data_IF_599483802780
#
_entry.id   IF_599483802780
#
_cell.length_a   1.000
_cell.length_b   1.000
_cell.length_c   1.000
_cell.angle_alpha   90.00
_cell.angle_beta   90.00
_cell.angle_gamma   90.00
#
_symmetry.space_group_name_H-M   'P 1'
#
loop_
_entity.id
_entity.type
_entity.pdbx_description
1 polymer ?
#
# COMPACT_ATOMS: atom_id res chain seq x y z
N UNK A 1 -4.11 -61.82 -28.73
CA UNK A 1 -5.30 -62.00 -29.90
C UNK A 1 -6.29 -61.19 -29.25
N UNK A 2 -6.94 -59.91 -29.85
CA UNK A 2 -8.05 -59.06 -29.59
C UNK A 2 -8.67 -59.70 -29.18
N UNK A 3 -10.08 -59.23 -29.08
CA UNK A 3 -10.89 -58.01 -28.96
C UNK A 3 -11.73 -57.46 -27.61
N UNK A 4 -10.99 -56.61 -26.59
CA UNK A 4 -12.17 -55.20 -27.36
C UNK A 4 -13.66 -55.12 -27.78
N UNK A 5 -14.49 -55.06 -26.35
CA UNK A 5 -16.01 -55.06 -26.73
C UNK A 5 -16.19 -53.39 -26.15
N UNK A 6 -16.69 -52.74 -27.30
CA UNK A 6 -17.21 -50.99 -27.01
C UNK A 6 -18.31 -51.43 -26.17
N UNK A 7 -18.54 -50.20 -25.65
CA UNK A 7 -20.17 -49.64 -25.06
C UNK A 7 -20.37 -48.53 -25.16
N UNK A 8 -21.29 -48.12 -26.38
CA UNK A 8 -22.26 -47.24 -26.96
C UNK A 8 -23.40 -47.26 -26.58
N UNK A 9 -24.03 -46.38 -25.15
CA UNK A 9 -25.14 -45.93 -25.25
C UNK A 9 -25.64 -44.53 -24.62
N UNK A 10 -26.34 -44.27 -26.30
CA UNK A 10 -27.52 -43.03 -26.75
C UNK A 10 -27.63 -42.07 -25.58
N UNK A 11 -27.28 -40.88 -26.24
CA UNK A 11 -28.07 -39.71 -26.86
C UNK A 11 -29.82 -39.35 -26.13
N UNK A 12 -29.85 -38.52 -25.48
CA UNK A 12 -31.14 -38.09 -25.45
C UNK A 12 -31.14 -36.90 -26.09
N UNK A 13 -32.33 -36.64 -26.97
CA UNK A 13 -32.26 -35.37 -27.87
C UNK A 13 -33.80 -34.64 -27.23
N UNK A 14 -33.63 -33.11 -26.96
CA UNK A 14 -33.98 -32.36 -26.77
C UNK A 14 -33.51 -30.91 -27.68
N UNK A 15 -34.34 -31.04 -28.63
CA UNK A 15 -34.46 -30.04 -29.67
C UNK A 15 -35.68 -28.88 -29.10
N UNK A 16 -35.34 -27.62 -29.14
CA UNK A 16 -35.60 -26.68 -29.38
C UNK A 16 -34.58 -25.18 -29.75
N UNK A 17 -34.89 -24.67 -31.02
CA UNK A 17 -34.43 -23.73 -31.68
C UNK A 17 -34.59 -22.55 -31.36
N UNK A 18 -33.51 -21.56 -31.42
CA UNK A 18 -33.67 -20.28 -32.21
C UNK A 18 -32.48 -19.56 -32.51
N UNK A 19 -33.01 -19.11 -33.75
CA UNK A 19 -32.25 -18.52 -34.77
C UNK A 19 -31.40 -17.40 -34.33
N UNK A 20 -29.99 -17.19 -34.61
CA UNK A 20 -29.42 -16.00 -35.45
C UNK A 20 -27.57 -15.83 -35.37
N UNK A 21 -27.20 -15.99 -36.08
CA UNK A 21 -25.83 -14.88 -36.63
C UNK A 21 -25.14 -15.59 -36.07
N UNK A 22 -23.69 -16.27 -37.39
CA UNK A 22 -22.51 -16.15 -37.41
C UNK A 22 -22.12 -14.71 -37.67
N UNK A 23 -21.51 -14.19 -36.64
CA UNK A 23 -19.99 -13.11 -36.63
C UNK A 23 -18.96 -13.93 -36.80
N UNK A 24 -18.20 -13.41 -37.99
CA UNK A 24 -16.66 -13.87 -38.17
C UNK A 24 -16.15 -12.73 -37.43
N UNK A 25 -15.28 -13.10 -36.71
CA UNK A 25 -14.42 -12.42 -36.36
C UNK A 25 -13.07 -12.41 -36.74
N UNK A 26 -12.67 -12.09 -37.76
CA UNK A 26 -11.47 -11.58 -38.48
C UNK A 26 -10.72 -10.71 -37.42
N UNK A 27 -9.62 -11.65 -37.64
CA UNK A 27 -8.08 -11.40 -36.96
C UNK A 27 -7.61 -9.68 -37.25
N UNK A 28 -7.53 -8.68 -36.41
CA UNK A 28 -6.85 -7.49 -36.73
C UNK A 28 -5.46 -7.72 -36.13
N UNK A 29 -4.72 -7.84 -36.09
CA UNK A 29 -3.31 -7.70 -35.59
C UNK A 29 -2.81 -5.80 -35.39
N UNK A 30 -2.88 -5.63 -34.35
CA UNK A 30 -2.45 -4.19 -33.67
C UNK A 30 -0.87 -4.43 -33.04
N UNK A 31 -0.12 -2.98 -33.75
CA UNK A 31 1.19 -3.06 -33.75
C UNK A 31 1.49 -2.87 -32.15
N UNK A 32 2.29 -2.75 -31.38
CA UNK A 32 2.76 -2.15 -30.24
C UNK A 32 3.70 -0.51 -30.55
N UNK A 33 2.77 0.22 -29.99
CA UNK A 33 2.82 1.87 -29.44
C UNK A 33 3.65 1.90 -28.79
N UNK A 34 5.01 1.76 -28.64
CA UNK A 34 5.87 2.79 -28.08
C UNK A 34 5.90 4.44 -27.18
N UNK A 35 4.60 4.60 -26.14
CA UNK A 35 4.90 5.65 -25.58
C UNK A 35 5.94 5.75 -24.08
N UNK A 36 6.58 6.11 -24.73
CA UNK A 36 7.80 6.43 -23.38
C UNK A 36 7.68 7.76 -22.62
N UNK A 37 7.38 7.49 -21.80
CA UNK A 37 7.03 8.05 -20.14
C UNK A 37 7.95 9.20 -20.41
N UNK A 38 7.97 10.52 -19.68
CA UNK A 38 8.84 11.43 -19.62
C UNK A 38 8.41 11.94 -17.90
N UNK A 39 9.43 11.48 -16.78
CA UNK A 39 9.04 12.03 -15.67
C UNK A 39 9.28 13.19 -15.28
N UNK A 40 8.14 14.00 -15.19
CA UNK A 40 8.21 15.30 -14.52
C UNK A 40 8.28 15.55 -12.78
N UNK A 41 9.23 16.04 -12.80
CA UNK A 41 9.89 16.02 -11.31
C UNK A 41 9.20 17.13 -10.85
N UNK A 42 8.46 16.51 -9.53
CA UNK A 42 7.50 17.53 -8.68
C UNK A 42 8.09 18.03 -7.65
N UNK A 43 8.19 18.86 -7.09
CA UNK A 43 9.15 20.05 -5.70
C UNK A 43 9.03 19.10 -4.53
N UNK A 44 9.62 18.72 -3.67
CA UNK A 44 9.74 18.36 -2.37
C UNK A 44 9.15 18.88 -1.55
N UNK A 45 7.96 18.58 -0.54
CA UNK A 45 7.20 19.05 0.45
C UNK A 45 7.87 18.77 1.81
N UNK A 46 8.92 19.59 2.34
CA UNK A 46 9.42 19.53 3.82
C UNK A 46 8.48 19.70 4.53
N UNK A 47 8.24 18.91 5.16
CA UNK A 47 7.38 19.06 6.93
C UNK A 47 8.38 19.72 7.95
N UNK A 48 7.56 20.69 8.48
CA UNK A 48 8.31 20.95 9.45
C UNK A 48 7.00 21.53 11.00
N UNK A 49 6.78 20.92 11.66
CA UNK A 49 5.66 20.72 13.18
C UNK A 49 6.34 22.22 13.73
N UNK A 50 6.35 22.57 14.66
CA UNK A 50 6.42 23.14 15.64
C UNK A 50 5.55 24.67 16.48
N UNK A 51 4.77 24.38 16.95
CA UNK A 51 4.62 25.22 18.13
C UNK A 51 4.94 26.97 18.64
N UNK A 52 3.45 27.55 18.57
CA UNK A 52 3.07 28.47 19.44
C UNK A 52 3.75 28.28 21.05
N UNK A 53 4.20 29.46 21.53
CA UNK A 53 3.53 30.24 22.57
C UNK A 53 3.55 32.23 22.94
N UNK A 54 2.63 32.48 23.01
CA UNK A 54 2.37 34.06 23.19
C UNK A 54 3.54 33.99 24.41
N UNK A 55 4.35 34.96 24.46
CA UNK A 55 3.96 36.27 25.73
C UNK A 55 4.92 37.49 25.76
N UNK A 56 4.35 38.35 25.96
CA UNK A 56 4.61 39.85 25.44
C UNK A 56 6.00 40.04 26.21
N UNK A 57 6.56 41.47 26.23
CA UNK A 57 6.78 42.73 26.52
C UNK A 57 8.13 43.19 26.34
N UNK A 58 8.43 44.46 25.63
CA UNK A 58 9.43 45.47 25.56
C UNK A 58 10.77 45.43 25.94
N UNK A 59 11.76 46.29 24.60
CA UNK A 59 12.80 47.05 25.48
C UNK A 59 13.82 46.72 24.36
N UNK A 60 14.20 47.38 23.52
CA UNK A 60 15.64 48.61 23.64
C UNK A 60 16.32 47.70 22.79
N UNK A 61 17.45 47.61 21.53
CA UNK A 61 18.01 49.40 21.33
C UNK A 61 18.84 48.49 19.93
N UNK A 62 18.79 49.87 19.25
CA UNK A 62 19.52 49.92 17.61
C UNK A 62 19.64 48.29 16.86
N UNK A 63 19.54 48.50 15.78
CA UNK A 63 20.12 49.76 14.44
C UNK A 63 19.59 50.49 13.17
N UNK A 64 19.93 51.29 12.99
CA UNK A 64 19.23 52.42 12.31
C UNK A 64 19.20 52.53 10.89
N UNK A 65 18.77 52.26 9.55
CA UNK A 65 18.75 53.00 8.04
C UNK A 65 17.20 53.75 7.89
N UNK A 66 17.41 55.33 8.32
CA UNK A 66 16.99 55.90 7.11
C UNK A 66 16.06 56.35 6.64
N UNK A 67 15.13 57.37 7.43
CA UNK A 67 14.24 57.92 7.17
C UNK A 67 14.66 59.37 6.75
N UNK A 68 14.39 59.87 4.98
CA UNK A 68 15.17 61.05 4.88
C UNK A 68 14.47 62.06 5.31
N UNK A 69 15.85 63.23 6.29
CA UNK A 69 15.27 64.15 6.50
C UNK A 69 14.67 65.25 6.30
N UNK A 70 13.35 66.01 6.13
CA UNK A 70 12.84 67.17 6.20
C UNK A 70 14.12 68.39 6.29
N UNK A 71 14.98 69.43 5.35
CA UNK A 71 15.35 70.78 6.00
C UNK A 71 14.74 71.44 6.81
N UNK A 72 14.55 71.46 7.94
CA UNK A 72 14.29 72.67 8.32
C UNK A 72 15.59 73.62 8.54
N UNK A 73 15.40 74.26 7.97
CA UNK A 73 16.31 75.78 8.45
C UNK A 73 15.77 77.08 7.56
N UNK A 74 14.94 77.85 8.59
CA UNK A 74 14.70 79.31 8.47
C UNK A 74 15.53 80.20 7.69
N UNK A 75 15.12 81.02 6.60
CA UNK A 75 16.06 82.18 6.37
C UNK A 75 15.50 83.06 6.72
N UNK A 76 16.60 84.44 7.60
CA UNK A 76 17.03 85.79 8.24
C UNK A 76 16.08 86.65 7.71
N UNK A 77 15.43 87.40 8.36
CA UNK A 77 14.47 88.33 9.09
C UNK A 77 14.59 89.74 8.22
N UNK A 78 13.48 90.05 7.31
CA UNK A 78 13.30 91.34 7.75
C UNK A 78 14.17 92.52 5.80
N UNK A 79 13.42 92.81 4.97
CA UNK A 79 12.78 93.42 4.09
C UNK A 79 11.46 93.12 3.78
N UNK A 80 10.35 95.03 4.32
CA UNK A 80 9.63 95.19 3.48
C UNK A 80 8.57 94.64 2.87
N UNK A 81 7.35 95.02 3.83
CA UNK A 81 5.90 94.70 3.19
C UNK A 81 5.99 95.44 1.64
N UNK A 82 5.48 94.66 0.53
CA UNK A 82 4.75 94.88 -0.89
C UNK A 82 4.25 93.96 -0.89
N UNK A 83 2.80 94.09 -1.07
CA UNK A 83 1.85 93.73 -1.22
C UNK A 83 1.76 93.15 -2.65
N UNK A 84 2.39 92.02 -2.89
CA UNK A 84 2.40 91.33 -4.86
C UNK A 84 0.63 90.74 -4.20
N UNK A 85 0.04 91.62 -5.29
CA UNK A 85 -1.20 91.01 -5.68
C UNK A 85 -0.93 89.66 -6.03
N UNK A 86 -1.77 88.48 -6.02
CA UNK A 86 -1.26 87.00 -6.02
C UNK A 86 -1.91 87.58 -7.93
N UNK A 87 -1.02 87.72 -8.71
CA UNK A 87 -1.46 87.50 -10.08
C UNK A 87 -3.26 86.66 -10.61
N UNK A 88 -4.18 87.21 -11.10
CA UNK A 88 -4.99 86.63 -11.19
C UNK A 88 -4.79 85.75 -12.04
N UNK A 89 -3.57 85.52 -12.72
CA UNK A 89 -3.12 84.59 -13.86
C UNK A 89 -2.59 82.87 -12.87
N UNK A 90 -1.86 83.89 -11.90
CA UNK A 90 -1.04 82.47 -10.99
C UNK A 90 -2.52 81.55 -10.09
N UNK A 91 -3.68 82.22 -10.20
CA UNK A 91 -4.78 81.87 -9.67
C UNK A 91 -5.65 80.49 -10.18
N UNK A 92 -5.66 81.52 -11.52
CA UNK A 92 -6.49 80.40 -12.86
C UNK A 92 -4.74 79.45 -13.47
N UNK A 93 -3.95 79.16 -13.36
CA UNK A 93 -2.77 78.21 -13.50
C UNK A 93 -3.27 77.26 -12.37
N UNK A 94 -3.64 77.51 -11.32
CA UNK A 94 -3.63 76.94 -10.00
C UNK A 94 -4.76 76.18 -10.14
N UNK A 95 -6.02 76.54 -10.69
CA UNK A 95 -7.29 75.78 -11.21
C UNK A 95 -7.02 75.11 -12.20
N UNK A 96 -7.01 75.56 -13.07
CA UNK A 96 -6.89 74.84 -14.76
C UNK A 96 -5.86 73.20 -14.00
N UNK A 97 -4.89 73.65 -13.60
CA UNK A 97 -4.08 72.22 -12.90
C UNK A 97 -4.79 71.52 -11.71
N UNK A 98 -5.49 72.00 -11.23
CA UNK A 98 -6.30 70.96 -10.28
C UNK A 98 -8.08 70.31 -10.73
N UNK A 99 -8.02 71.33 -12.26
CA UNK A 99 -8.70 70.86 -12.89
C UNK A 99 -8.27 69.52 -14.17
N UNK A 100 -7.25 69.81 -14.12
CA UNK A 100 -6.78 68.36 -15.06
C UNK A 100 -6.29 67.22 -14.03
N UNK A 101 -6.03 67.73 -12.65
CA UNK A 101 -5.93 66.88 -11.84
C UNK A 101 -7.19 65.75 -11.67
N UNK A 102 -8.40 66.61 -11.31
CA UNK A 102 -9.48 66.07 -11.15
C UNK A 102 -9.91 65.40 -11.86
N UNK A 103 -9.79 65.62 -13.39
CA UNK A 103 -9.70 64.93 -14.93
C UNK A 103 -8.81 63.58 -14.90
N UNK A 104 -8.13 63.64 -14.16
CA UNK A 104 -6.94 62.19 -14.30
C UNK A 104 -7.55 61.38 -13.05
N UNK A 105 -7.72 62.00 -12.05
CA UNK A 105 -8.35 61.07 -10.82
C UNK A 105 -9.58 60.65 -11.12
N UNK A 106 -10.19 61.28 -12.09
CA UNK A 106 -11.93 60.25 -12.63
C UNK A 106 -11.34 59.24 -13.27
N UNK A 107 -10.17 59.48 -14.54
CA UNK A 107 -9.95 58.28 -15.25
C UNK A 107 -9.68 57.15 -14.60
N UNK A 108 -8.30 57.37 -13.60
CA UNK A 108 -8.18 56.17 -12.27
C UNK A 108 -9.08 55.93 -11.35
N UNK A 109 -10.21 56.48 -11.17
CA UNK A 109 -11.14 56.12 -10.59
C UNK A 109 -12.38 55.01 -11.59
N UNK A 110 -12.37 55.08 -12.73
CA UNK A 110 -13.00 54.41 -13.51
C UNK A 110 -12.20 53.32 -13.78
N UNK A 111 -11.24 53.45 -14.12
CA UNK A 111 -10.12 52.32 -14.43
C UNK A 111 -10.02 51.05 -13.00
N UNK A 112 -10.10 51.40 -12.24
CA UNK A 112 -10.34 50.78 -10.89
C UNK A 112 -11.04 50.28 -10.54
N UNK A 113 -12.69 51.23 -11.20
CA UNK A 113 -13.52 50.34 -10.71
C UNK A 113 -13.91 49.35 -12.07
N UNK A 114 -13.17 49.24 -13.08
CA UNK A 114 -13.85 48.48 -14.24
C UNK A 114 -12.33 46.81 -13.60
N UNK A 115 -11.40 47.33 -12.70
CA UNK A 115 -10.81 46.32 -12.44
C UNK A 115 -11.33 45.87 -11.19
N UNK A 116 -11.99 46.07 -10.66
CA UNK A 116 -12.21 45.65 -9.34
C UNK A 116 -13.94 45.14 -9.80
N UNK A 117 -14.37 45.00 -10.66
CA UNK A 117 -15.44 44.35 -11.62
C UNK A 117 -15.05 43.06 -12.01
N UNK A 118 -13.80 43.00 -12.84
CA UNK A 118 -13.22 41.75 -13.02
C UNK A 118 -12.49 40.99 -11.95
N UNK A 119 -12.02 41.61 -10.95
CA UNK A 119 -11.61 40.83 -9.60
C UNK A 119 -12.87 39.91 -9.10
N UNK A 120 -14.07 41.07 -8.90
CA UNK A 120 -15.15 40.39 -8.32
C UNK A 120 -15.27 38.47 -9.31
N UNK A 121 -15.60 38.91 -10.37
CA UNK A 121 -15.72 37.72 -11.57
C UNK A 121 -14.67 36.65 -11.48
N UNK A 122 -13.43 37.04 -11.50
CA UNK A 122 -12.65 35.98 -11.06
C UNK A 122 -12.28 35.39 -9.45
N UNK A 123 -13.11 36.57 -8.42
CA UNK A 123 -13.11 35.87 -7.39
C UNK A 123 -14.28 34.66 -7.10
N UNK A 124 -15.45 34.86 -7.77
CA UNK A 124 -16.72 33.96 -8.19
C UNK A 124 -16.39 32.94 -8.69
N UNK A 125 -15.36 32.83 -10.06
CA UNK A 125 -15.10 31.72 -10.42
C UNK A 125 -13.97 31.34 -9.81
N UNK A 126 -13.16 31.66 -8.99
CA UNK A 126 -12.14 30.72 -8.49
C UNK A 126 -13.11 29.71 -7.06
N UNK A 127 -14.16 30.69 -6.94
CA UNK A 127 -14.82 30.01 -5.41
C UNK A 127 -15.20 28.80 -6.59
N UNK A 128 -15.97 28.82 -7.32
CA UNK A 128 -16.43 27.80 -7.96
C UNK A 128 -15.36 26.55 -8.52
N UNK A 129 -14.46 27.08 -8.41
CA UNK A 129 -13.40 25.89 -8.94
C UNK A 129 -12.70 25.39 -7.64
N UNK A 130 -13.12 26.13 -6.76
CA UNK A 130 -12.70 25.12 -5.30
C UNK A 130 -13.62 24.43 -5.04
N UNK A 131 -15.05 24.71 -5.14
CA UNK A 131 -16.10 24.01 -4.71
C UNK A 131 -15.91 22.58 -5.41
N UNK A 132 -15.65 22.44 -6.47
CA UNK A 132 -15.37 21.72 -7.57
C UNK A 132 -14.50 20.77 -7.41
N UNK A 133 -13.60 21.05 -7.31
CA UNK A 133 -12.29 20.81 -6.33
C UNK A 133 -12.29 19.34 -5.30
N UNK A 134 -13.39 20.61 -3.81
CA UNK A 134 -13.56 20.13 -2.50
C UNK A 134 -14.16 19.12 -2.93
N UNK A 135 -15.32 18.29 -4.00
CA UNK A 135 -16.47 17.63 -4.26
C UNK A 135 -15.51 16.33 -4.90
N UNK A 136 -14.63 16.57 -6.08
CA UNK A 136 -13.50 15.39 -6.55
C UNK A 136 -12.42 15.01 -5.45
N UNK A 137 -12.48 15.61 -4.51
CA UNK A 137 -11.12 15.43 -3.44
C UNK A 137 -12.10 14.03 -2.47
N UNK A 138 -13.11 14.57 -1.93
CA UNK A 138 -14.05 13.75 -1.56
C UNK A 138 -14.62 12.14 -1.85
N UNK A 139 -14.91 12.72 -3.17
CA UNK A 139 -15.17 11.52 -4.13
C UNK A 139 -13.67 10.57 -4.30
N UNK A 140 -13.11 11.16 -4.29
CA UNK A 140 -11.84 10.02 -4.07
C UNK A 140 -11.34 9.63 -2.80
N UNK A 141 -11.69 10.62 -1.70
CA UNK A 141 -11.98 9.69 -0.13
C UNK A 141 -12.18 8.35 -0.23
N UNK A 142 -13.87 8.77 -1.05
CA UNK A 142 -14.42 7.87 -0.58
C UNK A 142 -14.05 6.62 -1.26
N UNK A 143 -14.03 6.63 -2.63
CA UNK A 143 -13.13 5.43 -3.67
C UNK A 143 -11.83 4.90 -3.02
N UNK A 144 -11.04 5.87 -2.24
CA UNK A 144 -9.79 4.88 -1.56
C UNK A 144 -10.34 4.34 -0.03
N UNK A 145 -11.05 4.88 0.70
CA UNK A 145 -11.63 3.69 1.75
C UNK A 145 -12.29 2.41 1.05
N UNK A 146 -13.07 2.67 -0.10
CA UNK A 146 -13.63 1.26 -0.53
C UNK A 146 -12.90 0.54 -1.40
N UNK A 147 -11.76 0.97 -2.13
CA UNK A 147 -10.45 0.12 -2.48
C UNK A 147 -9.70 -0.38 -1.06
N UNK A 148 -9.46 0.22 -0.06
CA UNK A 148 -8.44 -0.38 0.94
C UNK A 148 -9.06 -1.02 1.34
N UNK A 149 -10.49 -1.26 1.49
CA UNK A 149 -11.83 -2.27 2.34
C UNK A 149 -11.06 -3.38 1.50
N UNK A 150 -11.92 -3.47 0.18
CA UNK A 150 -11.55 -4.26 -0.58
C UNK A 150 -10.69 -5.73 -0.20
N UNK A 151 -9.23 -4.47 -0.59
CA UNK A 151 -7.58 -5.10 -0.84
C UNK A 151 -7.53 -6.07 0.47
N UNK A 152 -8.06 -5.48 1.72
CA UNK A 152 -7.87 -5.73 3.23
C UNK A 152 -8.81 -7.34 2.95
N UNK A 153 -9.97 -7.49 2.42
CA UNK A 153 -10.90 -8.78 2.62
C UNK A 153 -10.12 -9.30 1.12
N UNK A 154 -9.84 -8.83 0.07
CA UNK A 154 -9.26 -9.75 -0.96
C UNK A 154 -7.74 -10.29 -0.27
N UNK A 155 -7.01 -9.84 0.48
CA UNK A 155 -5.87 -10.31 1.35
C UNK A 155 -6.40 -11.29 2.00
N UNK A 156 -7.26 -10.92 2.93
CA UNK A 156 -7.24 -11.97 3.68
C UNK A 156 -7.88 -13.81 2.96
N UNK A 157 -8.92 -13.59 1.97
CA UNK A 157 -9.41 -14.53 1.10
C UNK A 157 -8.12 -15.31 0.45
N UNK A 158 -7.28 -14.53 0.17
CA UNK A 158 -6.03 -15.44 -0.28
C UNK A 158 -5.31 -16.38 0.74
N UNK A 159 -5.27 -15.22 2.10
CA UNK A 159 -4.48 -15.76 3.21
C UNK A 159 -4.89 -17.12 3.42
N UNK A 160 -6.56 -17.06 3.57
CA UNK A 160 -7.06 -18.33 3.71
C UNK A 160 -7.04 -19.61 3.01
N UNK A 161 -7.58 -19.13 1.79
CA UNK A 161 -7.30 -20.10 0.28
C UNK A 161 -5.68 -20.70 0.68
N UNK A 162 -4.51 -20.19 0.65
CA UNK A 162 -3.30 -20.10 1.04
C UNK A 162 -2.56 -20.98 2.38
N UNK A 163 -3.29 -21.15 3.50
CA UNK A 163 -3.66 -21.46 4.75
C UNK A 163 -4.38 -23.02 4.05
N UNK A 164 -5.19 -23.11 3.99
CA UNK A 164 -6.25 -24.37 3.53
C UNK A 164 -5.07 -25.05 2.14
N UNK A 165 -4.66 -24.77 1.08
CA UNK A 165 -4.24 -25.69 0.61
C UNK A 165 -2.55 -26.25 1.05
N UNK A 166 -1.76 -25.64 1.92
CA UNK A 166 -1.24 -26.12 2.77
C UNK A 166 -1.32 -27.43 4.01
N UNK A 167 -3.21 -27.34 3.88
CA UNK A 167 -2.94 -28.28 4.99
C UNK A 167 -2.79 -29.70 4.94
N UNK A 168 -2.71 -30.17 3.51
CA UNK A 168 -2.15 -31.38 3.32
C UNK A 168 -0.53 -31.48 3.17
N UNK A 169 -0.28 -30.06 3.35
CA UNK A 169 2.04 -30.52 3.36
C UNK A 169 2.63 -30.63 4.61
N UNK A 170 3.76 -31.25 4.49
CA UNK A 170 5.25 -31.06 5.40
C UNK A 170 6.33 -30.59 5.16
N UNK A 171 6.82 -29.84 5.50
CA UNK A 171 8.01 -29.71 5.13
C UNK A 171 8.96 -30.87 5.26
N UNK A 172 10.06 -31.16 4.86
CA UNK A 172 11.72 -31.87 5.19
C UNK A 172 11.96 -31.31 5.29
N UNK A 173 13.31 -30.99 6.46
CA UNK A 173 14.76 -30.47 6.54
C UNK A 173 15.43 -31.06 6.75
N UNK A 174 16.61 -31.02 6.13
CA UNK A 174 17.81 -31.86 6.37
C UNK A 174 17.63 -33.41 5.47
N UNK A 175 17.28 -32.90 4.14
CA UNK A 175 17.39 -33.96 3.21
C UNK A 175 18.67 -33.62 2.67
N UNK A 176 20.16 -34.29 2.48
CA UNK A 176 20.91 -33.83 1.78
C UNK A 176 20.56 -34.42 0.45
N UNK A 177 21.52 -33.39 -0.35
CA UNK A 177 20.91 -33.20 -2.06
C UNK A 177 21.72 -34.18 -2.49
N UNK A 178 21.93 -34.76 -3.37
CA UNK A 178 22.24 -35.61 -4.38
C UNK A 178 21.94 -35.30 -5.85
N UNK A 179 22.64 -35.33 -7.26
CA UNK A 179 22.31 -35.42 -8.10
C UNK A 179 22.01 -36.25 -9.16
N UNK A 180 20.58 -36.07 -9.29
CA UNK A 180 19.77 -36.87 -10.57
C UNK A 180 18.77 -37.46 -9.53
N UNK A 181 18.82 -36.90 -8.52
CA UNK A 181 17.63 -38.20 -7.39
C UNK A 181 16.41 -38.23 -8.05
N UNK A 182 16.07 -39.08 -7.30
CA UNK A 182 14.67 -39.28 -7.56
C UNK A 182 13.85 -39.38 -5.95
N UNK A 183 13.53 -38.36 -5.78
CA UNK A 183 12.46 -37.23 -4.40
C UNK A 183 11.66 -38.22 -3.90
N UNK A 184 11.12 -39.38 -4.79
CA UNK A 184 9.70 -40.03 -4.53
C UNK A 184 10.03 -41.02 -4.40
N UNK A 185 11.11 -42.27 -4.55
CA UNK A 185 11.64 -42.90 -4.02
C UNK A 185 12.11 -42.62 -2.59
N UNK A 186 12.94 -41.77 -2.77
CA UNK A 186 13.58 -40.89 -1.03
C UNK A 186 12.71 -41.19 -0.06
N UNK A 187 11.26 -40.04 -0.68
CA UNK A 187 10.51 -39.76 0.11
C UNK A 187 9.73 -41.03 0.59
N UNK A 188 9.04 -42.04 0.05
CA UNK A 188 8.85 -43.26 0.42
C UNK A 188 9.53 -44.33 0.95
N UNK A 189 10.99 -43.99 0.52
CA UNK A 189 12.11 -44.72 1.59
C UNK A 189 11.83 -44.55 3.49
N UNK A 190 11.99 -43.24 3.46
CA UNK A 190 11.62 -42.37 4.22
C UNK A 190 10.55 -42.59 4.99
N UNK A 191 9.44 -42.59 4.57
CA UNK A 191 8.08 -42.87 5.42
C UNK A 191 7.94 -44.36 5.61
N UNK A 192 8.81 -45.31 4.40
CA UNK A 192 8.25 -46.50 4.84
C UNK A 192 9.45 -47.11 6.30
N UNK A 193 10.15 -46.27 6.68
CA UNK A 193 10.95 -46.71 7.65
C UNK A 193 10.61 -46.08 8.84
N UNK A 194 10.24 -44.28 9.00
CA UNK A 194 9.23 -43.99 10.28
C UNK A 194 7.59 -45.37 10.49
N UNK A 195 6.67 -45.53 9.18
CA UNK A 195 5.87 -46.43 9.39
C UNK A 195 6.02 -47.65 8.90
N UNK A 196 6.36 -48.39 8.94
CA UNK A 196 6.20 -49.47 9.01
C UNK A 196 5.21 -50.11 8.46
N UNK A 197 4.29 -50.08 8.84
CA UNK A 197 2.26 -50.34 8.58
C UNK A 197 2.44 -49.36 6.51
N UNK A 198 2.71 -48.57 6.49
CA UNK A 198 2.77 -47.55 5.29
C UNK A 198 4.11 -48.10 4.19
N UNK A 199 4.30 -49.28 4.19
CA UNK A 199 5.81 -49.68 3.25
C UNK A 199 5.03 -49.87 1.98
N UNK A 200 4.10 -50.78 2.14
CA UNK A 200 3.33 -50.82 0.82
C UNK A 200 2.47 -50.48 0.35
N UNK A 201 2.16 -49.03 1.02
CA UNK A 201 1.24 -48.08 0.44
C UNK A 201 1.98 -46.33 0.14
N UNK A 202 3.13 -46.02 0.75
CA UNK A 202 3.45 -45.24 1.03
C UNK A 202 3.53 -44.12 -0.89
N UNK A 203 3.65 -44.75 -1.78
CA UNK A 203 2.98 -44.27 -3.19
C UNK A 203 1.95 -43.59 -3.68
N UNK A 204 0.88 -44.46 -2.61
CA UNK A 204 -0.54 -43.60 -2.62
C UNK A 204 -1.04 -42.36 -1.93
N UNK A 205 0.25 -42.57 -0.91
CA UNK A 205 -0.28 -41.69 0.16
C UNK A 205 0.83 -40.22 0.29
N UNK A 206 1.68 -40.12 -1.03
CA UNK A 206 2.18 -39.21 -0.94
C UNK A 206 1.66 -38.53 -2.54
N UNK A 207 1.14 -37.53 -2.46
CA UNK A 207 0.62 -36.95 -4.17
C UNK A 207 1.94 -36.18 -5.27
N UNK A 208 2.31 -35.29 -4.09
CA UNK A 208 3.70 -34.71 -4.99
C UNK A 208 4.58 -34.37 -4.07
N UNK A 209 5.38 -34.59 -4.32
CA UNK A 209 6.93 -34.23 -3.46
C UNK A 209 8.11 -33.43 -4.47
N UNK A 210 8.39 -32.23 -3.82
CA UNK A 210 9.46 -31.05 -4.57
C UNK A 210 10.22 -30.64 -3.55
N UNK A 211 11.43 -30.19 -3.94
CA UNK A 211 12.27 -29.04 -3.10
C UNK A 211 12.00 -28.06 -3.76
N UNK A 212 12.10 -26.97 -2.52
CA UNK A 212 11.76 -25.94 -2.40
C UNK A 212 12.90 -24.42 -1.98
N UNK A 213 13.17 -23.73 -2.84
CA UNK A 213 14.06 -22.62 -2.55
C UNK A 213 15.30 -23.12 -3.89
N UNK A 214 16.52 -21.88 -3.82
CA UNK A 214 17.61 -22.07 -4.40
C UNK A 214 18.75 -22.89 -3.86
N UNK A 215 19.17 -24.10 -4.76
CA UNK A 215 20.69 -24.99 -4.19
C UNK A 215 21.29 -23.70 -3.75
N UNK A 216 22.22 -24.24 -2.14
CA UNK A 216 23.53 -23.33 -2.02
C UNK A 216 24.09 -24.28 -1.06
N UNK A 217 25.03 -23.75 -1.10
CA UNK A 217 26.13 -24.57 -0.88
C UNK A 217 26.01 -24.75 0.76
N UNK A 218 26.34 -26.10 1.45
CA UNK A 218 25.95 -25.81 2.83
C UNK A 218 24.91 -26.01 3.42
N UNK A 219 23.83 -25.69 2.83
CA UNK A 219 22.36 -25.53 3.40
C UNK A 219 21.99 -26.51 2.10
N UNK A 220 20.82 -27.64 2.89
CA UNK A 220 19.85 -28.32 2.14
C UNK A 220 18.73 -27.69 1.79
N UNK A 221 18.13 -27.72 0.70
CA UNK A 221 16.90 -26.81 0.08
C UNK A 221 15.56 -28.12 0.63
N UNK A 222 14.98 -27.22 1.23
CA UNK A 222 13.97 -27.79 1.99
C UNK A 222 13.09 -28.95 1.28
N UNK A 223 12.14 -29.86 1.42
CA UNK A 223 11.38 -30.70 0.40
C UNK A 223 9.81 -30.13 0.97
N UNK A 224 9.07 -29.84 0.21
CA UNK A 224 7.69 -30.01 0.84
C UNK A 224 6.87 -31.75 0.08
N UNK A 225 6.49 -32.32 0.99
CA UNK A 225 5.64 -33.35 0.97
C UNK A 225 4.02 -33.07 0.86
N UNK A 226 3.65 -33.13 -0.11
CA UNK A 226 1.72 -32.84 -0.22
C UNK A 226 1.53 -34.23 -0.23
N UNK A 227 0.45 -34.46 0.36
CA UNK A 227 -0.12 -35.81 0.82
C UNK A 227 -1.75 -36.09 0.14
N UNK A 228 -1.94 -36.88 -0.01
CA UNK A 228 -2.94 -37.00 -0.95
C UNK A 228 -4.37 -37.22 -0.17
N UNK A 229 -3.97 -37.40 1.69
CA UNK A 229 -5.18 -37.13 2.55
C UNK A 229 -4.61 -35.92 3.58
N UNK A 230 -5.49 -35.18 4.34
CA UNK A 230 -5.05 -34.95 5.43
C UNK A 230 -5.44 -35.61 6.86
N UNK A 231 -5.41 -36.58 6.89
CA UNK A 231 -5.48 -37.74 8.00
C UNK A 231 -4.21 -38.25 7.90
N UNK A 232 -3.60 -38.54 6.46
CA UNK A 232 -2.23 -39.00 6.46
C UNK A 232 -1.00 -38.12 6.57
N UNK A 233 -1.33 -37.03 6.50
CA UNK A 233 -0.43 -36.20 6.81
C UNK A 233 -0.49 -35.86 8.32
N UNK A 234 -1.67 -35.43 9.00
CA UNK A 234 -1.51 -35.44 10.42
C UNK A 234 -0.67 -36.55 11.27
N UNK A 235 -1.27 -38.29 10.55
CA UNK A 235 -0.71 -38.53 11.13
C UNK A 235 1.21 -39.41 11.32
N UNK A 236 1.62 -38.46 9.72
CA UNK A 236 3.10 -38.70 9.71
C UNK A 236 3.39 -37.85 10.29
N UNK A 237 3.16 -36.20 10.85
CA UNK A 237 3.67 -35.55 11.58
C UNK A 237 3.33 -36.02 13.20
N UNK A 238 2.39 -36.51 13.85
CA UNK A 238 2.19 -37.29 15.10
C UNK A 238 3.67 -38.04 15.66
N UNK A 239 3.90 -39.35 14.45
CA UNK A 239 4.84 -40.66 14.60
C UNK A 239 6.37 -39.36 13.90
N UNK A 240 6.56 -38.77 13.07
CA UNK A 240 7.83 -38.01 13.23
C UNK A 240 8.45 -37.02 14.18
N UNK A 241 7.45 -36.75 15.09
CA UNK A 241 7.83 -36.02 16.40
C UNK A 241 8.83 -36.81 17.07
N UNK A 242 8.75 -38.05 17.37
CA UNK A 242 9.48 -39.04 18.58
C UNK A 242 10.28 -40.16 17.72
N UNK A 243 10.10 -39.83 16.75
CA UNK A 243 10.80 -41.60 15.77
C UNK A 243 12.27 -41.01 16.04
N UNK A 244 12.72 -42.07 16.34
CA UNK A 244 14.27 -42.55 16.09
C UNK A 244 15.08 -42.22 14.63
N UNK A 245 14.60 -42.72 13.78
CA UNK A 245 14.81 -42.38 12.48
C UNK A 245 15.03 -40.99 12.07
N UNK A 246 14.06 -40.38 12.16
CA UNK A 246 14.24 -38.86 12.11
C UNK A 246 15.76 -38.10 12.75
N UNK A 247 16.03 -38.24 14.14
CA UNK A 247 16.79 -37.91 15.14
C UNK A 247 18.50 -38.45 14.33
N UNK A 248 18.48 -39.24 14.06
CA UNK A 248 19.59 -40.33 13.65
C UNK A 248 20.21 -39.85 12.19
N UNK A 249 18.82 -39.91 11.55
CA UNK A 249 19.36 -39.44 10.00
C UNK A 249 19.38 -37.14 9.85
N UNK A 250 19.39 -36.57 11.11
CA UNK A 250 19.50 -35.73 11.14
C UNK A 250 18.17 -34.32 10.37
N UNK A 251 17.26 -35.42 10.22
CA UNK A 251 15.99 -35.18 9.38
C UNK A 251 14.58 -34.51 10.57
N UNK A 252 14.36 -33.33 9.55
CA UNK A 252 13.10 -32.61 10.74
C UNK A 252 11.50 -32.09 9.43
N UNK A 253 10.65 -33.21 10.06
CA UNK A 253 9.49 -32.51 9.88
C UNK A 253 8.60 -31.40 10.38
N UNK A 254 8.18 -30.56 9.55
CA UNK A 254 7.54 -28.70 9.75
C UNK A 254 6.24 -29.12 9.43
N UNK A 255 5.24 -28.57 10.08
CA UNK A 255 4.16 -27.89 9.28
C UNK A 255 4.54 -27.04 8.09
N UNK A 256 3.82 -26.79 7.39
CA UNK A 256 4.09 -25.74 6.15
C UNK A 256 2.91 -24.63 5.95
N UNK A 257 3.50 -23.96 6.99
CA UNK A 257 3.10 -22.47 7.05
C UNK A 257 3.44 -21.52 6.27
N UNK A 258 1.81 -20.07 5.85
CA UNK A 258 2.21 -19.24 5.33
C UNK A 258 3.00 -18.41 5.98
N UNK A 259 3.91 -17.23 5.16
CA UNK A 259 5.14 -16.20 5.87
C UNK A 259 4.38 -15.91 7.63
N UNK A 260 3.22 -15.10 6.94
CA UNK A 260 2.31 -14.54 8.09
C UNK A 260 1.94 -15.10 9.27
N UNK A 261 1.81 -16.35 9.30
CA UNK A 261 1.91 -17.34 10.57
C UNK A 261 2.34 -17.77 10.76
N UNK A 262 3.80 -18.15 10.35
CA UNK A 262 5.45 -18.69 10.96
C UNK A 262 5.36 -17.02 11.66
N UNK A 263 5.32 -15.40 11.31
CA UNK A 263 5.70 -14.51 11.96
C UNK A 263 5.27 -14.58 13.09
N UNK A 264 3.54 -14.48 13.02
CA UNK A 264 2.37 -14.88 14.28
C UNK A 264 3.17 -15.40 15.05
N UNK A 265 3.66 -16.75 14.68
CA UNK A 265 3.95 -17.96 16.01
C UNK A 265 5.19 -16.98 16.57
N UNK A 266 6.44 -17.04 15.75
CA UNK A 266 7.36 -16.22 16.46
C UNK A 266 7.00 -14.81 17.28
N UNK A 267 6.37 -14.17 17.04
CA UNK A 267 5.72 -12.91 17.97
C UNK A 267 4.72 -13.92 19.04
N UNK A 268 4.19 -14.76 19.49
CA UNK A 268 3.31 -15.46 20.27
C UNK A 268 4.27 -16.57 21.01
N UNK A 269 5.33 -16.66 20.54
CA UNK A 269 6.05 -17.73 21.15
C UNK A 269 6.70 -17.35 22.45
N UNK A 270 7.12 -15.67 22.69
CA UNK A 270 7.61 -15.84 24.15
C UNK A 270 6.16 -15.26 25.10
N UNK A 271 5.40 -14.89 24.57
CA UNK A 271 4.16 -15.03 25.51
C UNK A 271 3.65 -15.78 25.63
N UNK A 272 3.40 -17.38 24.91
CA UNK A 272 3.43 -18.60 25.37
C UNK A 272 4.51 -19.68 26.53
N UNK A 273 5.08 -19.09 26.36
CA UNK A 273 7.01 -19.54 27.15
C UNK A 273 6.55 -19.09 28.42
N UNK A 274 6.47 -17.52 28.40
CA UNK A 274 5.77 -17.05 29.49
C UNK A 274 4.50 -17.42 30.68
N UNK A 275 3.64 -17.89 30.50
CA UNK A 275 2.68 -18.32 30.62
C UNK A 275 2.85 -19.73 30.89
N UNK A 276 3.53 -20.73 30.35
CA UNK A 276 3.85 -21.46 30.36
C UNK A 276 4.89 -21.81 32.08
N UNK A 277 5.68 -20.88 32.28
CA UNK A 277 6.62 -20.72 33.38
C UNK A 277 5.90 -20.35 34.35
N UNK A 278 4.57 -19.50 34.22
CA UNK A 278 3.52 -19.46 34.94
C UNK A 278 2.60 -20.23 35.88
N UNK A 279 2.87 -21.94 34.90
CA UNK A 279 1.47 -22.54 34.86
C UNK A 279 0.65 -22.90 34.86
N UNK A 280 0.75 -21.89 33.47
CA UNK A 280 -0.75 -21.77 33.09
C UNK A 280 -0.62 -22.74 32.09
N UNK A 281 -2.25 -23.27 31.07
CA UNK A 281 -2.28 -23.94 30.18
C UNK A 281 -1.83 -23.26 28.69
N UNK A 282 -0.91 -23.33 28.39
CA UNK A 282 -0.57 -22.33 27.03
C UNK A 282 0.09 -23.23 25.80
N UNK A 283 -0.62 -23.17 24.78
CA UNK A 283 -0.28 -23.92 23.31
C UNK A 283 -0.90 -23.09 22.30
N UNK A 284 0.18 -23.46 20.48
CA UNK A 284 -0.74 -22.93 19.27
C UNK A 284 -2.17 -23.77 19.18
N UNK A 285 -2.96 -22.87 18.32
CA UNK A 285 -4.05 -23.87 17.59
C UNK A 285 -3.64 -23.02 16.25
N UNK A 286 -2.99 -23.85 15.31
CA UNK A 286 -3.11 -23.04 14.16
C UNK A 286 -1.85 -22.06 13.85
N UNK A 287 -2.05 -20.97 13.72
CA UNK A 287 -1.51 -19.62 14.03
C UNK A 287 -1.83 -18.62 15.49
N UNK A 288 -2.90 -19.18 15.62
CA UNK A 288 -3.07 -18.43 17.09
C UNK A 288 -2.47 -19.05 18.47
N UNK A 289 -2.29 -17.99 19.26
CA UNK A 289 -2.02 -18.58 20.73
C UNK A 289 -3.40 -19.18 21.43
N UNK A 290 -3.57 -19.99 22.42
CA UNK A 290 -4.23 -19.92 23.23
C UNK A 290 -3.98 -19.96 24.79
N UNK A 291 -4.11 -19.09 25.68
CA UNK A 291 -3.26 -19.02 26.65
C UNK A 291 -5.03 -19.10 27.61
N UNK A 292 -4.98 -20.47 28.14
CA UNK A 292 -5.76 -20.51 29.79
C UNK A 292 -7.31 -20.42 28.94
N UNK A 293 -7.60 -20.88 27.60
CA UNK A 293 -8.82 -21.47 27.12
C UNK A 293 -8.71 -19.87 26.10
N UNK A 294 -8.31 -18.79 26.27
CA UNK A 294 -8.46 -17.55 25.69
C UNK A 294 -7.44 -17.47 24.52
N UNK A 295 -8.05 -16.80 23.42
CA UNK A 295 -7.32 -16.91 22.25
C UNK A 295 -6.76 -15.54 22.01
N UNK A 296 -5.35 -15.85 21.78
CA UNK A 296 -4.60 -14.35 21.29
C UNK A 296 -3.62 -14.65 19.92
N UNK A 297 -4.33 -13.46 19.53
CA UNK A 297 -3.84 -13.17 17.94
C UNK A 297 -2.38 -12.32 17.95
N UNK A 298 -1.74 -12.60 17.25
CA UNK A 298 -0.68 -11.54 17.18
C UNK A 298 -1.31 -10.09 16.26
N UNK A 299 0.15 -9.51 16.36
CA UNK A 299 -0.34 -7.83 16.44
C UNK A 299 -0.79 -7.27 15.59
N UNK A 300 0.01 -8.12 14.45
CA UNK A 300 -0.01 -7.76 13.45
C UNK A 300 -1.18 -8.98 12.22
N UNK A 301 -1.93 -8.59 11.80
CA UNK A 301 -2.72 -9.22 11.05
C UNK A 301 -2.04 -8.86 9.64
N UNK A 302 -1.41 -7.52 9.10
CA UNK A 302 -0.64 -7.51 8.66
C UNK A 302 0.18 -6.02 8.52
#
# INVERSE_FOLDING_TARGET
MLPYTDIVWSRASRQDGDVGTHVVLSSIRAAPNQLRFIPTVGPNFHTLNAETPMETSKSATGTRRQLNATPTKLPPAKKQATESEVSLAAVLAAIKSLDNNVDDFGKQLQENSEMFACFTLQVEQNTFRIAECKSIMENFEQKLATINKENAALKEKLLEAERYKRRWNLRLLGLKEQEGEDLRKKGEQILSRILLQWANQADDVIDTIHRVGRKEDGRSCQVILQFTRRCHRDTVWKMTKDSAVCKEQGLRFAQDFIKEDRLAREELWPKITKARSQGKVAFYRGHVAVIDGKVIKASSPF
#
